data_IF_015103810337
#
_entry.id   IF_015103810337
#
_cell.length_a   1.000
_cell.length_b   1.000
_cell.length_c   1.000
_cell.angle_alpha   90.00
_cell.angle_beta   90.00
_cell.angle_gamma   90.00
#
_symmetry.space_group_name_H-M   'P 1'
#
loop_
_entity.id
_entity.type
_entity.pdbx_description
1 polymer ?
#
# COMPACT_ATOMS: atom_id res chain seq x y z
N UNK A 1 12.12 7.65 -7.71
CA UNK A 1 11.47 9.11 -7.76
C UNK A 1 12.04 10.18 -6.99
N UNK A 2 12.52 11.39 -6.93
CA UNK A 2 13.27 12.50 -6.81
C UNK A 2 11.95 12.70 -5.38
N UNK A 3 12.29 12.69 -4.54
CA UNK A 3 11.46 13.24 -3.17
C UNK A 3 11.62 14.15 -3.51
N UNK A 4 10.56 15.31 -3.41
CA UNK A 4 10.86 16.47 -3.37
C UNK A 4 10.87 16.97 -1.41
N UNK A 5 11.84 17.02 -1.36
CA UNK A 5 11.99 17.69 0.28
C UNK A 5 10.93 19.01 0.79
N UNK A 6 9.38 19.00 1.16
CA UNK A 6 9.01 19.70 1.54
C UNK A 6 9.21 21.02 2.38
N UNK A 7 10.32 20.54 3.08
CA UNK A 7 10.77 21.36 4.49
C UNK A 7 11.68 22.66 3.17
N UNK A 8 12.60 22.25 2.66
CA UNK A 8 13.50 22.89 1.93
C UNK A 8 12.79 23.57 1.01
N UNK A 9 11.26 23.80 -0.04
CA UNK A 9 10.83 23.89 -0.60
C UNK A 9 10.16 25.30 0.87
N UNK A 10 9.59 25.22 1.61
CA UNK A 10 8.93 25.83 2.49
C UNK A 10 10.15 27.10 3.40
N UNK A 11 11.20 26.45 3.17
CA UNK A 11 12.27 27.67 4.04
C UNK A 11 12.83 28.37 2.97
N UNK A 12 12.77 28.03 1.51
CA UNK A 12 13.01 29.00 0.60
C UNK A 12 12.10 29.61 0.33
N UNK A 13 10.96 29.58 0.18
CA UNK A 13 10.25 31.14 0.00
C UNK A 13 9.88 31.50 1.50
N UNK A 14 10.34 31.40 2.70
CA UNK A 14 10.28 31.98 3.97
C UNK A 14 11.39 32.68 3.74
N UNK A 15 12.54 32.56 3.29
CA UNK A 15 13.35 32.99 3.09
C UNK A 15 13.57 34.34 2.04
N UNK A 16 12.73 34.18 0.85
CA UNK A 16 12.62 35.01 0.06
C UNK A 16 11.55 36.38 0.70
N UNK A 17 10.71 35.67 1.13
CA UNK A 17 9.65 36.87 2.38
C UNK A 17 10.04 37.60 2.99
N UNK A 18 11.08 36.80 4.01
CA UNK A 18 11.94 37.88 4.77
C UNK A 18 12.87 38.84 4.33
N UNK A 19 13.53 38.71 2.89
CA UNK A 19 14.54 39.11 1.84
C UNK A 19 13.54 40.78 0.91
N UNK A 20 12.48 40.16 0.57
CA UNK A 20 11.58 41.34 0.23
C UNK A 20 10.71 42.12 1.57
N UNK A 21 10.55 41.55 2.76
CA UNK A 21 10.07 42.47 3.99
C UNK A 21 11.39 43.30 4.16
N UNK A 22 12.77 42.82 4.14
CA UNK A 22 13.71 43.77 4.14
C UNK A 22 13.78 45.04 3.57
N UNK A 23 13.68 44.85 1.99
CA UNK A 23 13.46 45.37 1.02
C UNK A 23 12.41 46.35 1.12
N UNK A 24 11.41 46.14 1.91
CA UNK A 24 10.47 46.80 1.83
C UNK A 24 10.47 48.09 3.29
N UNK A 25 11.29 47.29 4.10
CA UNK A 25 11.58 48.12 4.88
C UNK A 25 12.81 49.41 4.59
N UNK A 26 13.70 49.25 3.70
CA UNK A 26 14.42 49.96 3.42
C UNK A 26 13.81 51.07 2.78
N UNK A 27 12.80 51.50 2.03
CA UNK A 27 11.97 51.79 1.21
C UNK A 27 12.27 52.05 -0.20
N UNK A 28 13.06 50.60 -0.71
CA UNK A 28 13.34 50.27 -1.98
C UNK A 28 12.23 49.71 -3.04
N UNK A 29 10.63 49.59 -2.04
CA UNK A 29 9.56 49.12 -2.49
C UNK A 29 8.49 49.95 -2.93
N UNK A 30 7.77 50.23 -3.81
CA UNK A 30 6.85 51.19 -3.86
C UNK A 30 5.54 50.32 -3.78
N UNK A 31 4.31 51.36 -3.26
CA UNK A 31 3.16 50.55 -2.64
C UNK A 31 2.64 49.65 -3.67
N UNK A 32 2.69 49.58 -4.88
CA UNK A 32 2.23 49.27 -6.25
C UNK A 32 2.56 47.73 -5.86
N UNK A 33 4.16 48.09 -6.17
CA UNK A 33 5.41 46.64 -6.03
C UNK A 33 4.66 45.47 -4.81
N UNK A 34 4.55 46.20 -3.61
CA UNK A 34 4.11 45.69 -2.36
C UNK A 34 2.87 44.90 -2.50
N UNK A 35 2.07 45.66 -2.87
CA UNK A 35 0.68 44.97 -2.96
C UNK A 35 0.86 43.76 -4.13
N UNK A 36 1.11 43.75 -5.34
CA UNK A 36 1.35 42.71 -6.26
C UNK A 36 2.14 41.77 -6.01
N UNK A 37 3.29 42.17 -5.59
CA UNK A 37 4.16 41.08 -4.96
C UNK A 37 3.52 39.92 -3.35
N UNK A 38 2.59 40.81 -2.33
CA UNK A 38 1.95 39.86 -1.94
C UNK A 38 1.15 39.25 -2.12
N UNK A 39 0.13 39.66 -3.37
CA UNK A 39 -0.76 38.98 -3.84
C UNK A 39 0.01 37.49 -4.91
N UNK A 40 1.52 37.94 -5.05
CA UNK A 40 2.15 36.66 -5.73
C UNK A 40 2.38 35.53 -4.76
N UNK A 41 3.08 35.76 -3.44
CA UNK A 41 2.96 35.36 -2.13
C UNK A 41 1.74 34.30 -1.43
N UNK A 42 0.61 35.01 -1.95
CA UNK A 42 -0.31 34.48 -1.37
C UNK A 42 -1.00 33.11 -2.57
N UNK A 43 -0.99 33.37 -3.69
CA UNK A 43 -0.74 32.31 -4.65
C UNK A 43 0.09 31.41 -4.40
N UNK A 44 1.47 31.70 -4.08
CA UNK A 44 2.48 30.64 -4.07
C UNK A 44 2.34 29.70 -3.07
N UNK A 45 1.78 30.21 -1.66
CA UNK A 45 1.11 29.84 -0.41
C UNK A 45 0.31 29.16 -0.09
N UNK A 46 -0.50 29.02 -1.06
CA UNK A 46 -1.94 28.27 -1.91
C UNK A 46 -1.46 27.16 -2.98
N UNK A 47 -0.69 27.46 -3.49
CA UNK A 47 -0.34 26.52 -4.32
C UNK A 47 0.54 25.30 -3.04
N UNK A 48 1.55 25.47 -2.71
CA UNK A 48 2.05 24.68 -1.55
C UNK A 48 1.58 24.11 -0.35
N UNK A 49 0.38 24.68 -0.51
CA UNK A 49 -0.71 24.17 0.51
C UNK A 49 -1.62 22.75 -0.28
N UNK A 50 -1.70 23.44 -1.13
CA UNK A 50 -2.44 22.20 -2.20
C UNK A 50 -1.85 20.87 -2.49
N UNK A 51 0.01 21.28 -3.19
CA UNK A 51 0.66 20.30 -3.92
C UNK A 51 1.59 19.62 -2.47
N UNK A 52 1.75 20.27 -1.26
CA UNK A 52 2.66 20.01 -0.22
C UNK A 52 1.88 18.88 0.49
N UNK A 53 0.64 19.79 0.76
CA UNK A 53 -0.05 18.47 1.87
C UNK A 53 -0.93 17.78 1.40
N UNK A 54 -1.61 17.88 0.22
CA UNK A 54 -2.49 16.28 0.09
C UNK A 54 -1.28 15.46 -1.15
N UNK A 55 -0.89 14.08 -0.17
CA UNK A 55 -0.26 13.34 -1.16
C UNK A 55 -1.08 13.02 -2.10
N UNK A 56 -1.13 12.26 -3.20
CA UNK A 56 -1.99 11.73 -4.02
C UNK A 56 -0.94 10.25 -4.21
N UNK A 57 -1.67 9.67 -3.30
CA UNK A 57 -0.96 8.03 -3.25
C UNK A 57 -1.27 7.87 -4.56
N UNK A 58 -0.29 6.92 -5.49
CA UNK A 58 -0.78 6.80 -6.79
C UNK A 58 -1.08 5.49 -6.60
N UNK A 59 -2.70 5.03 -7.18
CA UNK A 59 -3.30 3.87 -7.07
C UNK A 59 -3.79 3.49 -9.01
N UNK A 60 -4.21 2.28 -9.06
CA UNK A 60 -4.51 1.87 -10.50
C UNK A 60 -4.99 2.62 -11.54
N UNK A 61 -5.64 3.90 -10.61
CA UNK A 61 -6.23 4.89 -11.76
C UNK A 61 -5.46 5.87 -12.14
N UNK A 62 -4.43 5.81 -11.09
CA UNK A 62 -3.60 7.04 -11.84
C UNK A 62 -2.39 7.21 -11.35
N UNK A 63 -1.44 5.76 -11.65
CA UNK A 63 -0.42 5.45 -11.71
C UNK A 63 0.31 5.18 -13.38
N UNK A 64 -0.54 4.98 -14.19
CA UNK A 64 -0.15 5.16 -15.63
C UNK A 64 0.43 3.43 -15.75
N UNK A 65 0.42 2.63 -14.29
CA UNK A 65 0.88 1.18 -14.44
C UNK A 65 -0.53 0.45 -14.68
N UNK A 66 -0.38 -0.75 -15.07
CA UNK A 66 -1.33 -1.82 -15.65
C UNK A 66 -1.72 -2.23 -14.38
N UNK A 67 -2.45 -2.78 -14.29
CA UNK A 67 -3.37 -3.05 -12.67
C UNK A 67 -2.53 -4.54 -12.26
N UNK A 68 -2.14 -5.45 -13.34
CA UNK A 68 -1.39 -6.31 -13.40
C UNK A 68 0.31 -6.52 -13.00
N UNK A 69 0.31 -5.30 -13.09
CA UNK A 69 1.63 -4.76 -12.20
C UNK A 69 2.07 -3.50 -11.18
N UNK A 70 0.67 -3.64 -10.35
CA UNK A 70 0.45 -2.76 -9.20
C UNK A 70 0.35 -3.78 -8.42
N UNK A 71 0.96 -3.56 -6.69
CA UNK A 71 0.99 -4.15 -5.90
C UNK A 71 -0.80 -3.86 -5.07
N UNK A 72 -1.26 -5.35 -4.50
CA UNK A 72 -2.56 -5.39 -4.12
C UNK A 72 -2.59 -4.00 -3.19
N UNK A 73 -3.65 -3.58 -3.73
CA UNK A 73 -4.47 -2.38 -2.56
C UNK A 73 -5.03 -3.24 -1.74
N UNK A 74 -4.65 -2.96 0.08
CA UNK A 74 -5.38 -3.67 0.92
C UNK A 74 -6.31 -2.31 1.70
N UNK A 75 -5.50 -1.15 1.24
CA UNK A 75 -6.38 0.06 2.37
C UNK A 75 -7.86 0.06 2.24
N UNK A 76 -8.60 -0.77 1.06
CA UNK A 76 -9.86 -1.09 0.60
C UNK A 76 -10.25 -1.30 2.45
N UNK A 77 -11.62 -1.07 2.86
CA UNK A 77 -12.14 -2.15 4.03
C UNK A 77 -13.01 -3.06 3.19
N UNK A 78 -12.14 -4.42 3.41
CA UNK A 78 -12.66 -5.86 2.85
C UNK A 78 -14.19 -5.77 2.60
N UNK A 79 -14.48 -5.60 1.25
CA UNK A 79 -16.19 -5.99 0.94
C UNK A 79 -15.58 -7.60 0.48
N UNK A 80 -16.23 -8.96 1.63
CA UNK A 80 -16.17 -9.80 0.74
C UNK A 80 -16.44 -10.16 -0.82
N UNK A 81 -15.41 -10.27 -1.70
CA UNK A 81 -16.03 -10.65 -2.58
C UNK A 81 -15.23 -10.23 -3.60
N UNK A 82 -14.76 -11.36 -4.23
CA UNK A 82 -13.86 -10.48 -5.66
C UNK A 82 -15.36 -10.32 -6.67
N UNK A 83 -15.44 -8.82 -7.14
CA UNK A 83 -15.83 -8.16 -8.16
C UNK A 83 -16.03 -8.84 -9.52
N UNK A 84 -15.87 -10.45 -9.33
CA UNK A 84 -15.98 -11.24 -10.49
C UNK A 84 -17.04 -10.94 -11.30
N UNK A 85 -16.51 -10.47 -12.67
CA UNK A 85 -17.20 -10.26 -14.08
C UNK A 85 -18.48 -11.44 -13.99
N UNK A 86 -19.43 -12.14 -13.57
CA UNK A 86 -20.62 -13.09 -13.67
C UNK A 86 -21.21 -13.12 -12.75
N UNK A 87 -22.15 -14.51 -13.32
CA UNK A 87 -23.24 -14.77 -12.07
C UNK A 87 -22.42 -15.19 -11.12
N UNK A 88 -23.22 -15.59 -9.50
CA UNK A 88 -22.07 -15.82 -8.50
C UNK A 88 -22.10 -17.29 -8.88
N UNK A 89 -20.97 -18.15 -8.85
CA UNK A 89 -21.00 -19.72 -9.01
C UNK A 89 -21.95 -20.36 -8.01
N UNK A 90 -22.40 -21.06 -8.33
CA UNK A 90 -22.43 -22.28 -7.49
C UNK A 90 -21.98 -23.10 -6.86
N UNK A 91 -21.80 -22.61 -5.65
CA UNK A 91 -20.79 -23.78 -4.97
C UNK A 91 -20.98 -25.58 -4.74
N UNK A 92 -22.23 -25.85 -5.47
CA UNK A 92 -23.10 -26.87 -5.60
C UNK A 92 -21.91 -27.93 -6.70
N UNK A 93 -21.25 -29.19 -6.17
CA UNK A 93 -20.65 -29.86 -6.95
C UNK A 93 -21.69 -30.27 -7.99
N UNK A 94 -20.98 -30.63 -9.26
CA UNK A 94 -22.05 -31.22 -10.19
C UNK A 94 -21.96 -32.96 -10.08
N UNK A 95 -23.27 -33.11 -10.23
CA UNK A 95 -24.47 -34.20 -9.79
C UNK A 95 -23.04 -36.15 -10.02
N UNK A 96 -22.63 -35.51 -11.08
CA UNK A 96 -21.31 -36.52 -12.00
C UNK A 96 -19.71 -36.76 -11.33
N UNK A 97 -19.74 -35.58 -9.98
CA UNK A 97 -18.47 -35.59 -9.81
C UNK A 97 -18.27 -36.50 -8.52
N UNK A 98 -17.09 -37.34 -8.58
CA UNK A 98 -16.93 -38.68 -7.46
C UNK A 98 -15.65 -38.00 -7.40
N UNK A 99 -15.52 -37.89 -5.83
CA UNK A 99 -14.29 -38.10 -5.06
C UNK A 99 -13.60 -39.36 -4.69
N UNK A 100 -12.50 -39.76 -5.17
CA UNK A 100 -12.11 -41.34 -4.57
C UNK A 100 -10.90 -40.48 -3.53
N UNK A 101 -10.76 -41.32 -2.47
CA UNK A 101 -9.81 -41.02 -1.17
C UNK A 101 -9.05 -41.57 -1.45
N UNK A 102 -7.89 -41.70 -1.15
CA UNK A 102 -7.37 -43.06 -0.76
C UNK A 102 -6.50 -42.72 0.49
N UNK A 103 -6.49 -43.39 1.69
CA UNK A 103 -5.69 -42.99 2.29
C UNK A 103 -5.02 -43.93 2.81
N UNK A 104 -3.79 -43.69 2.83
CA UNK A 104 -2.39 -44.21 3.73
C UNK A 104 -1.41 -43.77 4.86
N UNK A 105 -1.37 -44.37 5.67
CA UNK A 105 -0.93 -44.45 6.95
C UNK A 105 0.40 -44.67 7.39
N UNK A 106 1.09 -43.64 7.33
CA UNK A 106 2.56 -44.26 7.83
C UNK A 106 2.87 -44.00 9.20
N UNK A 107 3.73 -44.80 9.45
CA UNK A 107 4.34 -45.25 11.16
C UNK A 107 5.55 -44.05 11.17
N UNK A 108 5.41 -43.70 12.20
CA UNK A 108 6.89 -42.93 12.59
C UNK A 108 8.10 -43.62 13.70
N UNK A 109 8.78 -44.10 13.03
CA UNK A 109 9.51 -44.64 13.86
C UNK A 109 10.96 -44.11 14.34
N UNK A 110 10.93 -42.73 14.10
CA UNK A 110 11.89 -42.05 14.88
C UNK A 110 11.83 -40.65 15.27
N UNK A 111 11.80 -39.67 16.28
CA UNK A 111 12.02 -38.89 16.30
C UNK A 111 12.87 -37.93 15.39
N UNK A 112 12.19 -36.37 14.22
CA UNK A 112 13.31 -36.10 13.20
C UNK A 112 13.78 -35.36 14.42
N UNK A 113 13.74 -34.62 15.57
CA UNK A 113 14.61 -33.91 16.04
C UNK A 113 16.38 -34.36 16.91
N UNK A 114 15.45 -35.80 17.63
CA UNK A 114 16.74 -35.92 18.42
C UNK A 114 16.92 -37.49 17.95
N UNK A 115 16.19 -38.07 17.24
CA UNK A 115 16.47 -39.69 16.27
C UNK A 115 16.05 -40.54 17.53
N UNK A 116 15.52 -40.19 18.59
CA UNK A 116 15.50 -41.14 19.34
C UNK A 116 14.18 -42.14 19.08
N UNK A 117 13.99 -43.69 19.14
CA UNK A 117 13.58 -44.62 18.52
C UNK A 117 11.98 -44.71 19.18
N UNK A 118 11.04 -44.38 18.17
CA UNK A 118 9.70 -44.37 18.50
C UNK A 118 8.98 -45.89 18.17
N UNK A 119 9.72 -46.84 17.77
CA UNK A 119 8.83 -48.05 17.83
C UNK A 119 8.19 -48.61 18.62
N UNK A 120 8.41 -48.39 19.48
CA UNK A 120 7.64 -49.49 20.62
C UNK A 120 6.24 -48.19 21.78
N UNK A 121 6.50 -46.72 21.26
CA UNK A 121 6.08 -45.74 21.28
C UNK A 121 4.40 -46.00 21.11
N UNK A 122 3.09 -45.99 22.04
CA UNK A 122 1.94 -46.32 21.15
C UNK A 122 1.65 -44.87 20.92
N UNK A 123 0.71 -45.16 19.79
CA UNK A 123 0.35 -44.12 19.05
C UNK A 123 -0.36 -42.96 19.36
N UNK A 124 -0.92 -42.03 19.68
CA UNK A 124 -1.68 -40.86 20.58
C UNK A 124 -2.90 -40.20 19.58
N UNK A 125 -2.17 -39.99 18.09
CA UNK A 125 -3.26 -39.19 17.33
C UNK A 125 -2.86 -38.98 15.81
N UNK A 126 -3.43 -38.77 14.67
CA UNK A 126 -2.58 -39.55 13.70
C UNK A 126 -2.77 -37.27 13.24
N UNK A 127 -1.96 -37.25 12.34
CA UNK A 127 -1.48 -36.30 11.60
C UNK A 127 -2.43 -36.26 10.06
N UNK A 128 -3.45 -35.43 9.45
CA UNK A 128 -4.06 -35.89 7.93
C UNK A 128 -3.10 -34.42 7.21
N UNK A 129 -2.70 -35.16 6.22
CA UNK A 129 -1.91 -34.56 5.14
C UNK A 129 -2.94 -34.40 3.69
N UNK A 130 -3.10 -33.63 3.20
CA UNK A 130 -3.88 -33.97 2.01
C UNK A 130 -2.80 -33.66 0.72
N UNK A 131 -2.58 -34.58 -0.07
CA UNK A 131 -2.04 -34.35 -1.14
C UNK A 131 -2.66 -34.32 -2.32
N UNK A 132 -2.14 -33.32 -3.15
CA UNK A 132 -3.45 -33.34 -4.57
C UNK A 132 -2.36 -33.71 -5.44
N UNK A 133 -3.01 -34.34 -6.18
CA UNK A 133 -2.04 -35.19 -7.61
C UNK A 133 -1.86 -34.13 -8.51
#
# INVERSE_FOLDING_TARGET
MASLDKTSVREEVSRLKADFDRLNTEGEISTEIQAVMNGLFMVVELILAIFLERSTKKNNKNSSIPTSQTEKDESALGHPGSNGKGKSENKDQARNTRVKETVTVSQVLTCNVCAEDLSNVACIDHERRVSLR
#
